data_IF_944491744822
#
_entry.id   IF_944491744822
#
_cell.length_a   1.000
_cell.length_b   1.000
_cell.length_c   1.000
_cell.angle_alpha   90.00
_cell.angle_beta   90.00
_cell.angle_gamma   90.00
#
_symmetry.space_group_name_H-M   'P 1'
#
loop_
_entity.id
_entity.type
_entity.pdbx_description
1 polymer ?
#
# COMPACT_ATOMS: atom_id res chain seq x y z
N UNK A 1 1.01 -2.52 -0.19
CA UNK A 1 0.43 -1.03 -0.72
C UNK A 1 -0.03 -1.38 -2.20
N UNK A 2 0.42 -1.90 -3.56
CA UNK A 2 0.46 -1.80 -4.74
C UNK A 2 -1.27 -2.53 -4.48
N UNK A 3 -1.62 -3.53 -3.78
CA UNK A 3 -3.30 -4.05 -4.06
C UNK A 3 -4.64 -2.88 -3.41
N UNK A 4 -4.12 -2.56 -2.46
CA UNK A 4 -5.14 -1.29 -1.80
C UNK A 4 -4.99 0.19 -2.77
N UNK A 5 -4.29 0.11 -3.70
CA UNK A 5 -3.98 1.54 -4.93
C UNK A 5 -5.02 0.73 -5.80
N UNK A 6 -4.89 -0.56 -6.49
CA UNK A 6 -5.04 -0.89 -7.89
C UNK A 6 -6.45 -1.64 -7.80
N UNK A 7 -6.93 -1.69 -6.17
CA UNK A 7 -8.04 -2.29 -6.22
C UNK A 7 -9.36 -1.20 -5.39
N UNK A 8 -8.52 0.15 -5.31
CA UNK A 8 -9.22 1.17 -4.99
C UNK A 8 -9.74 1.09 -3.75
N UNK A 9 -9.14 0.30 -2.74
CA UNK A 9 -9.58 0.02 -1.18
C UNK A 9 -9.27 1.06 -0.40
N UNK A 10 -8.45 2.71 -0.83
CA UNK A 10 -8.18 3.60 0.59
C UNK A 10 -7.31 4.23 -0.24
N UNK A 11 -7.22 5.13 0.09
CA UNK A 11 -5.79 6.38 -0.26
C UNK A 11 -4.51 5.95 0.25
N UNK A 12 -3.22 6.02 -0.17
CA UNK A 12 -2.24 5.50 0.91
C UNK A 12 -1.58 6.58 0.99
N UNK A 13 -1.01 6.99 2.19
CA UNK A 13 -0.30 8.16 2.65
C UNK A 13 1.24 7.53 2.92
N UNK A 14 2.18 8.50 3.25
CA UNK A 14 3.56 8.32 3.37
C UNK A 14 4.36 8.34 1.69
N UNK A 15 5.37 7.37 1.79
CA UNK A 15 6.94 7.71 1.05
C UNK A 15 5.93 6.37 0.12
N UNK A 16 7.64 6.26 -0.88
CA UNK A 16 7.36 5.13 -1.96
C UNK A 16 7.76 3.86 -1.32
N UNK A 17 7.15 3.05 -1.63
CA UNK A 17 7.88 2.08 -1.58
C UNK A 17 8.81 1.72 -2.16
N UNK A 18 10.13 0.84 -1.46
CA UNK A 18 11.65 0.48 -1.96
C UNK A 18 11.24 -0.67 -3.61
N UNK A 19 10.20 -1.45 -3.27
CA UNK A 19 9.95 -1.91 -5.10
C UNK A 19 11.38 -3.07 -4.70
N UNK A 20 11.22 -3.59 -3.44
CA UNK A 20 12.28 -5.36 -3.62
C UNK A 20 10.89 -6.29 -3.56
N UNK A 21 10.19 -6.65 -4.68
CA UNK A 21 9.15 -7.28 -4.70
C UNK A 21 9.48 -9.03 -5.62
N UNK A 22 10.58 -8.85 -6.22
CA UNK A 22 10.98 -10.34 -6.75
C UNK A 22 11.06 -11.41 -5.17
N UNK A 23 10.19 -12.99 -5.79
CA UNK A 23 10.34 -13.31 -4.76
C UNK A 23 11.30 -14.46 -4.90
N UNK A 24 12.49 -14.64 -4.00
CA UNK A 24 13.71 -15.16 -4.03
C UNK A 24 13.67 -16.64 -3.38
N UNK A 25 14.11 -17.68 -3.57
CA UNK A 25 14.37 -19.12 -2.99
C UNK A 25 16.26 -19.00 -2.50
N UNK A 26 16.15 -20.06 -1.88
CA UNK A 26 17.72 -20.10 -1.22
C UNK A 26 18.35 -21.62 -1.74
N UNK A 27 19.21 -21.34 -2.27
CA UNK A 27 20.13 -22.44 -2.65
C UNK A 27 21.29 -22.58 -2.01
N UNK A 28 21.76 -23.79 -1.69
CA UNK A 28 23.07 -23.95 -0.93
C UNK A 28 24.00 -24.08 -1.54
N UNK A 29 25.29 -23.48 -1.14
CA UNK A 29 26.49 -23.54 -1.72
C UNK A 29 27.72 -24.42 -1.32
N UNK A 30 28.12 -25.23 -1.89
CA UNK A 30 28.31 -26.79 -0.73
C UNK A 30 28.36 -26.40 0.55
N UNK A 31 29.11 -26.89 1.46
CA UNK A 31 29.21 -26.51 2.69
C UNK A 31 29.80 -24.76 3.56
N UNK A 32 29.47 -23.94 2.62
CA UNK A 32 30.11 -22.68 2.51
C UNK A 32 29.22 -22.01 3.14
N UNK A 33 27.69 -21.96 2.42
CA UNK A 33 26.91 -20.73 2.63
C UNK A 33 25.50 -21.12 1.73
N UNK A 34 24.55 -19.72 2.04
CA UNK A 34 23.22 -19.89 1.22
C UNK A 34 23.69 -18.94 0.04
N UNK A 35 23.11 -18.93 -0.92
CA UNK A 35 22.99 -17.23 -1.86
C UNK A 35 21.02 -17.60 -2.33
N UNK A 36 20.80 -16.50 -2.28
CA UNK A 36 19.81 -16.24 -2.53
C UNK A 36 19.35 -15.70 -4.15
N UNK A 37 18.46 -16.63 -4.75
CA UNK A 37 18.31 -16.51 -6.48
C UNK A 37 16.93 -15.79 -6.28
N UNK A 38 16.68 -15.58 -7.40
CA UNK A 38 15.29 -14.52 -7.67
C UNK A 38 14.25 -15.96 -8.53
N UNK A 39 13.36 -16.24 -8.34
CA UNK A 39 12.95 -17.26 -9.66
C UNK A 39 11.30 -16.40 -9.75
N UNK A 40 10.93 -15.70 -9.36
CA UNK A 40 9.72 -15.06 -9.66
C UNK A 40 8.91 -13.47 -9.93
N UNK A 41 8.94 -13.20 -10.75
CA UNK A 41 8.29 -11.69 -10.94
C UNK A 41 7.53 -11.53 -10.47
N UNK A 42 6.78 -10.63 -10.44
CA UNK A 42 5.54 -9.59 -10.56
C UNK A 42 5.18 -8.38 -10.95
N UNK A 43 3.67 -8.40 -11.72
CA UNK A 43 3.52 -7.27 -12.62
C UNK A 43 2.19 -6.81 -11.93
N UNK A 44 1.67 -5.38 -12.12
CA UNK A 44 0.33 -5.03 -12.01
C UNK A 44 -0.33 -5.73 -12.95
N UNK A 45 -1.48 -6.30 -13.34
CA UNK A 45 -2.29 -6.75 -14.59
C UNK A 45 -2.64 -5.58 -14.89
N UNK A 46 -3.26 -4.98 -14.38
CA UNK A 46 -4.08 -3.66 -14.62
C UNK A 46 -2.99 -2.51 -15.83
N UNK A 47 -1.43 -2.61 -15.52
CA UNK A 47 -0.65 -1.96 -16.85
C UNK A 47 0.52 -2.52 -17.01
N UNK A 48 0.31 -3.87 -16.48
CA UNK A 48 1.65 -4.71 -17.61
C UNK A 48 3.31 -4.48 -16.58
N UNK A 49 2.88 -3.36 -15.70
CA UNK A 49 4.11 -2.93 -14.94
C UNK A 49 4.80 -3.58 -14.00
N UNK A 50 6.38 -4.17 -14.66
CA UNK A 50 6.97 -4.52 -13.50
C UNK A 50 6.98 -4.05 -11.85
N UNK A 51 6.78 -4.56 -10.58
CA UNK A 51 7.28 -3.80 -10.08
C UNK A 51 8.16 -3.89 -9.06
N UNK A 52 9.37 -4.61 -9.58
CA UNK A 52 10.78 -4.66 -9.04
C UNK A 52 11.03 -3.18 -9.28
N UNK A 53 11.96 -2.77 -8.76
CA UNK A 53 12.06 -0.91 -8.39
C UNK A 53 11.14 -0.12 -8.60
N UNK A 54 9.82 -1.05 -8.66
CA UNK A 54 8.78 0.35 -9.25
C UNK A 54 7.43 0.23 -7.99
N UNK A 55 8.05 0.58 -6.65
CA UNK A 55 7.66 0.86 -5.69
C UNK A 55 5.99 1.69 -5.70
N UNK A 56 5.23 1.25 -5.09
CA UNK A 56 3.92 1.68 -4.50
C UNK A 56 4.15 3.35 -4.60
N UNK A 57 3.60 3.76 -4.88
CA UNK A 57 3.66 5.40 -4.72
C UNK A 57 2.40 5.58 -4.29
N UNK A 58 2.44 6.64 -2.77
CA UNK A 58 1.03 6.63 -2.35
C UNK A 58 0.59 8.34 -3.19
N UNK A 59 -1.13 8.07 -2.82
CA UNK A 59 -1.62 9.31 -3.25
C UNK A 59 -1.15 10.44 -2.48
N UNK A 60 -0.70 10.88 -1.26
CA UNK A 60 -0.03 11.35 -0.38
C UNK A 60 1.41 11.23 0.08
N UNK A 61 2.14 12.08 -0.91
CA UNK A 61 3.64 11.63 -0.15
C UNK A 61 3.91 12.66 0.87
N UNK A 62 4.30 11.77 1.74
CA UNK A 62 4.80 12.73 3.16
C UNK A 62 5.72 11.98 3.82
N UNK A 63 6.87 13.00 3.74
CA UNK A 63 8.53 12.42 4.42
C UNK A 63 8.25 13.23 5.15
N UNK A 64 8.77 12.01 6.73
CA UNK A 64 9.33 12.46 8.07
C UNK A 64 10.11 13.26 7.78
N UNK A 65 10.55 14.41 8.89
CA UNK A 65 11.94 14.82 8.98
C UNK A 65 12.55 14.46 9.96
N UNK A 66 13.81 14.56 10.04
CA UNK A 66 14.72 13.95 11.15
C UNK A 66 14.34 13.92 12.82
N UNK A 67 14.42 12.84 13.65
CA UNK A 67 13.69 13.11 14.57
C UNK A 67 12.23 14.12 15.19
N UNK A 68 11.66 14.33 14.19
CA UNK A 68 9.81 14.11 14.58
C UNK A 68 9.45 13.34 15.41
N UNK A 69 9.39 11.86 14.69
CA UNK A 69 8.80 10.48 15.50
C UNK A 69 9.28 10.33 16.79
N UNK A 70 10.78 10.40 17.56
CA UNK A 70 10.69 10.66 18.96
C UNK A 70 10.47 11.67 19.55
N UNK A 71 10.57 12.69 19.18
CA UNK A 71 9.59 13.75 19.81
C UNK A 71 8.13 13.61 19.49
N UNK A 72 7.22 12.78 19.09
CA UNK A 72 6.29 12.71 19.28
C UNK A 72 5.18 13.22 18.34
N UNK A 73 6.04 14.40 17.07
CA UNK A 73 5.20 14.27 16.30
C UNK A 73 5.42 13.22 14.64
N UNK A 74 4.19 12.89 14.67
CA UNK A 74 4.20 11.79 13.43
C UNK A 74 3.26 12.50 12.04
N UNK A 75 3.85 13.11 11.20
CA UNK A 75 3.06 14.18 10.05
C UNK A 75 2.65 13.08 8.98
N UNK A 76 2.97 12.36 8.99
CA UNK A 76 2.38 10.54 8.38
C UNK A 76 1.47 10.70 8.95
N UNK A 77 1.25 10.12 10.24
CA UNK A 77 -0.22 9.57 11.17
C UNK A 77 -0.98 10.92 11.00
N UNK A 78 -0.93 12.32 11.41
CA UNK A 78 -1.80 13.21 11.31
C UNK A 78 -2.27 13.48 10.07
N UNK A 79 -1.20 13.30 8.68
CA UNK A 79 -2.24 13.43 7.33
C UNK A 79 -2.90 12.31 6.55
N UNK A 80 -2.83 11.07 7.78
CA UNK A 80 -3.32 9.80 7.67
C UNK A 80 -5.08 10.03 8.02
N UNK A 81 -4.65 10.46 9.27
CA UNK A 81 -6.13 11.21 9.87
C UNK A 81 -6.91 12.27 9.13
N UNK A 82 -5.96 13.36 8.90
CA UNK A 82 -6.88 14.18 7.97
C UNK A 82 -7.79 13.93 6.86
N UNK A 83 -6.90 12.63 6.07
CA UNK A 83 -7.69 12.12 5.02
C UNK A 83 -8.36 11.32 4.53
N UNK A 84 -8.65 10.49 6.00
CA UNK A 84 -9.10 9.68 6.46
C UNK A 84 -10.62 10.42 7.06
N UNK A 85 -10.09 11.44 7.82
CA UNK A 85 -11.65 12.26 8.31
C UNK A 85 -12.69 13.03 6.76
N UNK A 86 -11.66 13.57 5.71
CA UNK A 86 -12.36 13.71 4.35
C UNK A 86 -13.37 12.29 3.63
N UNK A 87 -12.51 11.62 3.93
CA UNK A 87 -13.11 10.35 2.81
C UNK A 87 -14.59 9.89 4.12
N UNK A 88 -14.68 9.93 5.42
CA UNK A 88 -15.53 9.65 6.09
C UNK A 88 -17.06 10.77 5.89
N UNK A 89 -16.15 12.05 6.11
CA UNK A 89 -17.12 13.05 5.50
C UNK A 89 -17.78 13.14 4.48
N UNK A 90 -17.03 12.35 3.19
CA UNK A 90 -17.99 12.13 1.80
C UNK A 90 -18.79 11.14 1.85
N UNK A 91 -18.02 10.47 2.40
CA UNK A 91 -19.01 8.65 2.74
C UNK A 91 -20.11 9.35 3.35
N UNK A 92 -20.42 9.96 4.49
CA UNK A 92 -21.51 10.35 4.87
C UNK A 92 -22.58 10.92 4.30
N UNK A 93 -22.13 11.57 3.31
CA UNK A 93 -23.03 12.44 2.21
C UNK A 93 -23.78 11.65 1.02
N UNK A 94 -23.17 10.38 0.93
CA UNK A 94 -23.88 9.42 -0.23
C UNK A 94 -25.13 8.92 0.42
N UNK A 95 -26.15 8.34 -0.28
CA UNK A 95 -27.47 7.84 0.09
C UNK A 95 -26.48 6.67 0.48
N UNK A 96 -27.20 5.65 1.68
CA UNK A 96 -27.03 4.82 1.34
C UNK A 96 -27.71 3.72 1.09
N UNK A 97 -27.56 2.69 0.51
CA UNK A 97 -28.02 1.65 -0.04
C UNK A 97 -29.62 1.29 0.66
N UNK A 98 -30.41 1.20 0.36
CA UNK A 98 -32.09 0.89 0.44
C UNK A 98 -31.61 -0.32 1.47
N UNK A 99 -31.69 -1.03 2.10
CA UNK A 99 -32.27 -2.62 2.59
C UNK A 99 -33.36 -2.91 2.03
N UNK A 100 -32.92 -3.78 0.99
CA UNK A 100 -34.37 -5.01 0.50
C UNK A 100 -34.79 -5.56 1.19
N UNK A 101 -35.96 -6.31 2.08
CA UNK A 101 -36.09 -7.60 2.60
C UNK A 101 -36.37 -8.60 2.05
N UNK A 102 -35.78 -10.00 1.95
CA UNK A 102 -36.62 -10.73 1.60
C UNK A 102 -38.09 -11.05 1.13
N UNK A 103 -38.93 -10.54 1.74
CA UNK A 103 -39.93 -10.70 1.20
C UNK A 103 -40.84 -9.56 0.14
N UNK A 104 -39.55 -8.47 -0.31
CA UNK A 104 -39.99 -7.68 -1.19
C UNK A 104 -39.07 -7.84 -2.49
N UNK A 105 -38.73 -8.94 -2.60
CA UNK A 105 -38.24 -9.65 -4.20
C UNK A 105 -39.52 -9.83 -5.15
#
# INVERSE_FOLDING_TARGET
SHAIKNLGRGRLVGVPTAGGVISTGSASVMDVGRIRVPFRGWYVKSTGEDMELNGAKPNFVVWPKPAEIPNGKDRQLMKAVSVLQEDIAAWKKQEQPKLMKATER
#
